data_IF_139938783891
#
_entry.id   IF_139938783891
#
_cell.length_a   1.000
_cell.length_b   1.000
_cell.length_c   1.000
_cell.angle_alpha   90.00
_cell.angle_beta   90.00
_cell.angle_gamma   90.00
#
_symmetry.space_group_name_H-M   'P 1'
#
loop_
_entity.id
_entity.type
_entity.pdbx_description
1 polymer ?
#
# COMPACT_ATOMS: atom_id res chain seq x y z
N UNK A 1 7.23 -26.19 46.26
CA UNK A 1 6.47 -24.85 45.78
C UNK A 1 7.65 -24.25 44.79
N UNK A 2 7.98 -24.78 44.12
CA UNK A 2 8.07 -24.31 42.80
C UNK A 2 7.57 -22.76 42.19
N UNK A 3 9.15 -22.57 41.19
CA UNK A 3 8.98 -21.40 40.72
C UNK A 3 8.53 -21.41 39.70
N UNK A 4 8.05 -20.01 39.11
CA UNK A 4 7.13 -19.58 38.37
C UNK A 4 7.81 -18.29 38.48
N UNK A 5 8.63 -17.36 37.11
CA UNK A 5 8.57 -16.05 36.57
C UNK A 5 9.31 -16.58 35.25
N UNK A 6 10.11 -17.48 34.49
CA UNK A 6 11.13 -16.97 33.62
C UNK A 6 10.38 -17.42 31.88
N UNK A 7 9.16 -17.74 32.19
CA UNK A 7 8.48 -18.09 30.62
C UNK A 7 7.96 -17.07 29.67
N UNK A 8 8.04 -15.92 30.58
CA UNK A 8 6.92 -15.09 29.44
C UNK A 8 7.89 -13.75 28.54
N UNK A 9 9.16 -13.89 28.69
CA UNK A 9 9.50 -12.86 28.04
C UNK A 9 10.32 -13.63 26.80
N UNK A 10 10.07 -14.93 26.27
CA UNK A 10 10.74 -15.12 25.18
C UNK A 10 9.96 -14.99 23.88
N UNK A 11 8.50 -14.37 23.84
CA UNK A 11 7.33 -14.07 22.87
C UNK A 11 7.51 -12.93 22.23
N UNK A 12 8.28 -11.95 22.37
CA UNK A 12 8.38 -10.75 22.08
C UNK A 12 9.21 -10.70 20.57
N UNK A 13 10.15 -10.98 20.24
CA UNK A 13 11.11 -11.15 19.40
C UNK A 13 10.94 -11.76 18.01
N UNK A 14 10.12 -13.24 18.11
CA UNK A 14 9.91 -13.57 16.63
C UNK A 14 8.78 -13.24 16.16
N UNK A 15 7.55 -12.50 17.11
CA UNK A 15 6.27 -11.96 16.22
C UNK A 15 6.48 -11.17 15.76
N UNK A 16 7.15 -10.13 16.93
CA UNK A 16 7.61 -8.36 15.79
C UNK A 16 8.49 -8.86 14.11
N UNK A 17 9.26 -9.67 14.44
CA UNK A 17 10.40 -10.25 13.19
C UNK A 17 9.47 -10.68 11.93
N UNK A 18 8.27 -11.33 12.59
CA UNK A 18 7.15 -12.14 11.83
C UNK A 18 6.51 -10.91 11.01
N UNK A 19 6.07 -9.97 11.37
CA UNK A 19 5.40 -8.79 11.21
C UNK A 19 6.14 -7.58 10.18
N UNK A 20 6.94 -7.66 10.24
CA UNK A 20 7.96 -6.43 9.82
C UNK A 20 8.47 -7.26 8.17
N UNK A 21 8.38 -8.69 8.14
CA UNK A 21 8.68 -9.11 6.78
C UNK A 21 7.17 -8.77 5.95
N UNK A 22 6.13 -8.56 6.83
CA UNK A 22 5.22 -8.27 5.94
C UNK A 22 4.61 -6.91 5.25
N UNK A 23 5.71 -5.88 5.83
CA UNK A 23 5.37 -4.36 5.80
C UNK A 23 6.15 -4.33 4.57
N UNK A 24 6.03 -3.21 3.75
CA UNK A 24 6.40 -2.71 2.60
C UNK A 24 6.48 -1.12 2.84
N UNK A 25 6.67 -0.42 1.46
CA UNK A 25 6.77 1.12 1.17
C UNK A 25 6.28 0.63 -0.01
N UNK A 26 5.23 1.31 -0.51
CA UNK A 26 5.20 1.47 -2.01
C UNK A 26 5.69 2.77 -2.55
N UNK A 27 7.46 3.01 -3.32
CA UNK A 27 7.87 3.63 -3.82
C UNK A 27 7.56 3.88 -5.18
N UNK A 28 6.68 5.49 -5.62
CA UNK A 28 6.08 5.81 -7.37
C UNK A 28 7.31 6.06 -7.87
N UNK A 29 7.72 5.53 -9.08
CA UNK A 29 8.89 5.85 -9.95
C UNK A 29 8.61 7.61 -10.20
N UNK A 30 7.44 8.16 -10.09
CA UNK A 30 6.89 9.29 -10.87
C UNK A 30 7.37 10.15 -9.92
N UNK A 31 8.43 10.93 -9.85
CA UNK A 31 8.72 11.78 -8.91
C UNK A 31 9.48 11.40 -7.20
N UNK A 32 9.66 10.17 -7.42
CA UNK A 32 9.95 9.94 -6.03
C UNK A 32 9.65 10.08 -5.23
N UNK A 33 8.17 9.26 -4.64
CA UNK A 33 7.53 9.59 -3.33
C UNK A 33 7.08 8.11 -2.78
N UNK A 34 6.72 7.83 -1.43
CA UNK A 34 6.05 6.34 -1.34
C UNK A 34 4.44 7.05 -1.10
N UNK A 35 3.69 6.21 -1.28
CA UNK A 35 2.13 6.23 -1.43
C UNK A 35 2.36 6.33 0.68
N UNK A 36 1.64 7.06 0.70
CA UNK A 36 0.93 7.54 2.28
C UNK A 36 -0.66 7.61 2.80
N UNK A 37 -0.91 7.02 3.66
CA UNK A 37 -2.43 7.08 4.10
C UNK A 37 -1.89 7.37 5.42
N UNK A 38 -2.85 8.56 5.32
CA UNK A 38 -3.57 9.02 6.74
C UNK A 38 -4.62 8.76 7.26
N UNK A 39 -4.91 9.23 8.69
CA UNK A 39 -6.02 8.70 9.44
C UNK A 39 -7.03 9.04 9.30
N UNK A 40 -7.12 10.75 8.69
CA UNK A 40 -8.22 11.17 7.98
C UNK A 40 -8.60 11.27 6.84
N UNK A 41 -8.08 9.81 6.12
CA UNK A 41 -8.67 9.61 5.06
C UNK A 41 -8.25 10.18 3.70
N UNK A 42 -7.14 10.61 3.70
CA UNK A 42 -6.48 11.78 2.51
C UNK A 42 -5.60 10.19 2.11
N UNK A 43 -5.07 10.05 1.12
CA UNK A 43 -3.46 9.28 0.41
C UNK A 43 -3.26 10.68 -0.54
N UNK A 44 -1.71 10.51 -0.35
CA UNK A 44 -1.12 11.28 -0.93
C UNK A 44 0.74 10.51 -1.29
N UNK A 45 1.33 11.07 -1.38
CA UNK A 45 2.56 10.75 -1.67
C UNK A 45 3.56 11.52 -0.74
N UNK A 46 4.66 10.80 0.14
CA UNK A 46 5.75 11.28 0.47
C UNK A 46 7.19 10.89 0.19
N UNK A 47 8.04 11.99 0.31
CA UNK A 47 9.31 11.45 0.18
C UNK A 47 10.69 11.33 1.67
N UNK A 48 10.00 11.42 2.51
CA UNK A 48 10.73 11.15 3.43
C UNK A 48 10.57 9.78 4.05
N UNK A 49 12.16 8.90 4.15
CA UNK A 49 11.51 7.72 4.77
C UNK A 49 11.01 7.10 5.89
N UNK A 50 11.07 8.06 7.12
CA UNK A 50 10.64 8.27 8.58
C UNK A 50 9.73 8.18 8.66
N UNK A 51 8.32 8.54 8.13
CA UNK A 51 7.26 8.80 8.12
C UNK A 51 6.33 7.33 8.29
N UNK A 52 6.29 7.03 9.50
CA UNK A 52 5.19 5.41 9.92
C UNK A 52 4.42 5.53 8.88
N UNK A 53 3.38 6.74 8.22
CA UNK A 53 2.52 6.69 7.81
C UNK A 53 2.33 6.05 5.81
N UNK A 54 3.82 5.86 6.03
CA UNK A 54 3.91 5.23 4.46
C UNK A 54 3.96 3.26 4.90
N UNK A 55 3.91 3.36 6.08
CA UNK A 55 4.35 1.84 5.97
C UNK A 55 2.95 1.39 5.64
N UNK A 56 3.31 0.29 5.09
CA UNK A 56 2.13 -0.53 4.52
C UNK A 56 2.55 -2.01 4.85
N UNK A 57 0.91 -3.09 4.63
CA UNK A 57 0.80 -3.95 4.36
C UNK A 57 -0.03 -4.36 3.57
N UNK A 58 0.89 -5.47 2.37
CA UNK A 58 0.22 -6.18 1.17
C UNK A 58 -0.51 -7.29 1.53
N UNK A 59 -1.53 -7.37 1.40
CA UNK A 59 -2.84 -8.42 2.05
C UNK A 59 -3.20 -8.82 0.57
N UNK A 60 -2.31 -10.33 -0.09
CA UNK A 60 -3.13 -11.20 -0.95
C UNK A 60 -4.30 -11.84 -0.77
N UNK A 61 -4.96 -11.56 -1.71
CA UNK A 61 -6.82 -11.93 -0.75
C UNK A 61 -6.88 -13.15 -2.06
N UNK A 62 -6.25 -12.65 -3.53
CA UNK A 62 -6.93 -13.60 -4.19
C UNK A 62 -5.77 -14.07 -5.13
N UNK A 63 -5.50 -14.86 -6.44
CA UNK A 63 -4.49 -14.36 -7.30
C UNK A 63 -4.08 -12.99 -7.93
N UNK A 64 -3.16 -12.59 -7.48
CA UNK A 64 -3.00 -11.48 -8.22
C UNK A 64 -3.61 -10.60 -7.61
N UNK A 65 -4.38 -10.80 -6.88
CA UNK A 65 -5.67 -9.54 -6.09
C UNK A 65 -5.29 -8.89 -4.70
N UNK A 66 -4.92 -7.78 -4.42
CA UNK A 66 -4.23 -7.52 -3.05
C UNK A 66 -5.29 -6.62 -2.05
N UNK A 67 -5.29 -6.23 -1.55
CA UNK A 67 -5.37 -5.19 0.02
C UNK A 67 -4.47 -4.65 0.33
N UNK A 68 -4.47 -3.56 0.45
CA UNK A 68 -2.92 -2.41 0.91
C UNK A 68 -4.05 -1.74 2.24
N UNK A 69 -3.09 -2.06 3.07
CA UNK A 69 -3.34 -1.57 4.77
C UNK A 69 -2.44 -0.28 4.85
N UNK A 70 -2.80 0.82 5.32
CA UNK A 70 -1.87 1.69 6.35
C UNK A 70 -1.48 0.96 7.59
N UNK A 71 -0.18 1.15 7.78
CA UNK A 71 -0.30 0.45 9.02
C UNK A 71 -0.88 0.99 10.66
N UNK A 72 -0.19 2.39 10.20
CA UNK A 72 0.23 3.48 11.34
C UNK A 72 -1.79 3.82 10.96
N UNK A 73 -1.94 4.50 9.97
CA UNK A 73 -3.89 4.80 10.02
C UNK A 73 -4.30 3.92 10.66
N UNK A 74 -4.32 2.68 10.05
CA UNK A 74 -5.61 1.35 10.45
C UNK A 74 -6.39 1.47 9.28
N UNK A 75 -5.48 1.93 8.03
CA UNK A 75 -7.28 2.67 7.02
C UNK A 75 -6.70 1.67 5.42
N UNK A 76 -7.65 1.25 4.67
CA UNK A 76 -7.20 0.82 3.52
C UNK A 76 -7.35 1.72 2.40
N UNK A 77 -6.02 1.60 1.31
CA UNK A 77 -6.32 2.02 0.10
C UNK A 77 -7.72 2.11 -0.24
N UNK A 78 -8.52 2.83 -1.49
CA UNK A 78 -9.80 2.58 -2.15
C UNK A 78 -9.27 3.60 -3.23
N UNK A 79 -10.21 3.38 -4.69
CA UNK A 79 -10.33 4.01 -5.58
C UNK A 79 -12.44 4.32 -5.80
N UNK A 80 -12.70 5.16 -5.90
CA UNK A 80 -13.81 5.94 -5.70
C UNK A 80 -14.42 5.40 -7.43
N UNK A 81 -15.69 5.18 -7.52
CA UNK A 81 -16.34 5.11 -9.31
C UNK A 81 -15.85 6.74 -9.75
N UNK A 82 -15.61 7.53 -9.33
CA UNK A 82 -14.87 8.58 -10.11
C UNK A 82 -13.24 9.03 -10.28
N UNK A 83 -12.95 7.40 -9.52
CA UNK A 83 -11.20 7.40 -9.53
C UNK A 83 -10.38 8.17 -8.85
N UNK A 84 -11.32 8.77 -7.64
CA UNK A 84 -10.14 9.42 -6.77
C UNK A 84 -10.07 8.24 -5.97
N UNK A 85 -8.62 8.91 -5.78
CA UNK A 85 -7.93 7.75 -4.27
C UNK A 85 -8.19 8.31 -3.10
N UNK A 86 -8.70 7.22 -2.14
CA UNK A 86 -9.13 7.53 -0.83
C UNK A 86 -8.21 6.77 0.47
N UNK A 87 -8.63 6.72 1.72
CA UNK A 87 -8.70 5.63 2.48
C UNK A 87 -10.08 5.48 3.18
N UNK A 88 -10.11 4.01 3.56
CA UNK A 88 -11.45 3.39 3.97
C UNK A 88 -11.21 2.73 5.12
N UNK A 89 -11.54 3.08 6.08
CA UNK A 89 -11.91 2.36 7.76
C UNK A 89 -11.87 1.45 7.75
N UNK A 90 -12.60 0.23 6.95
CA UNK A 90 -13.15 -0.85 6.90
C UNK A 90 -12.89 -1.58 5.36
N UNK A 91 -12.44 -2.48 4.78
CA UNK A 91 -12.49 -3.57 3.39
C UNK A 91 -13.58 -3.35 2.92
N UNK A 92 -14.06 -2.68 1.89
CA UNK A 92 -14.85 -2.54 0.98
C UNK A 92 -14.60 -2.76 -0.62
N UNK A 93 -15.66 -2.73 -1.58
CA UNK A 93 -15.39 -3.38 -2.55
C UNK A 93 -14.21 -2.68 -3.95
N UNK A 94 -14.05 -1.70 -3.50
CA UNK A 94 -13.18 -0.52 -3.53
C UNK A 94 -11.70 -0.38 -3.28
N UNK A 95 -11.43 -1.50 -1.97
CA UNK A 95 -10.42 -2.02 -1.81
C UNK A 95 -9.57 -2.88 -2.53
N UNK A 96 -10.05 -3.63 -3.35
CA UNK A 96 -9.34 -4.29 -4.14
C UNK A 96 -8.71 -4.13 -5.29
N UNK A 97 -7.53 -4.39 -5.54
CA UNK A 97 -6.78 -4.04 -5.97
C UNK A 97 -5.79 -5.24 -7.28
N UNK A 98 -6.11 -5.28 -8.34
CA UNK A 98 -5.46 -6.24 -8.84
C UNK A 98 -3.72 -5.51 -9.32
N UNK A 99 -2.65 -6.08 -8.77
CA UNK A 99 -1.17 -5.94 -8.78
C UNK A 99 -0.59 -7.06 -10.04
N UNK A 100 -0.28 -6.22 -10.71
CA UNK A 100 0.49 -6.91 -11.80
C UNK A 100 1.38 -6.05 -12.10
N UNK A 101 3.16 -7.19 -12.07
CA UNK A 101 4.19 -6.84 -12.49
C UNK A 101 4.57 -6.57 -13.74
N UNK A 102 5.12 -5.87 -13.97
CA UNK A 102 5.22 -4.93 -15.30
C UNK A 102 6.37 -5.23 -16.02
N UNK A 103 7.01 -5.37 -17.09
CA UNK A 103 8.48 -5.55 -17.98
C UNK A 103 9.42 -4.81 -17.49
N UNK A 104 9.32 -3.33 -16.68
CA UNK A 104 10.08 -2.76 -16.15
C UNK A 104 10.39 -3.18 -14.76
N UNK A 105 10.12 -4.55 -14.08
CA UNK A 105 10.05 -4.83 -13.10
C UNK A 105 9.49 -3.55 -11.77
N UNK A 106 8.41 -2.72 -12.28
CA UNK A 106 7.69 -1.99 -11.26
C UNK A 106 6.50 -2.99 -11.31
N UNK A 107 5.26 -2.45 -9.99
CA UNK A 107 4.31 -3.03 -9.98
C UNK A 107 3.20 -1.98 -10.75
N UNK A 108 2.32 -2.47 -11.02
CA UNK A 108 0.71 -1.52 -11.27
C UNK A 108 -0.27 -1.92 -10.00
N UNK A 109 -1.29 -1.59 -10.18
CA UNK A 109 -2.01 -1.55 -9.21
C UNK A 109 -3.57 -0.98 -9.98
N UNK A 110 -4.94 -1.70 -10.28
CA UNK A 110 -5.90 -1.52 -10.72
C UNK A 110 -7.12 -1.63 -9.96
N UNK A 111 -8.11 -0.86 -9.70
CA UNK A 111 -9.23 -1.09 -8.74
C UNK A 111 -9.81 -2.03 -9.24
N UNK A 112 -10.20 -3.37 -9.06
CA UNK A 112 -10.69 -4.92 -9.14
C UNK A 112 -12.09 -4.45 -9.90
N UNK A 113 -13.13 -3.56 -9.02
CA UNK A 113 -14.16 -3.32 -9.37
C UNK A 113 -14.58 -2.84 -10.86
N UNK A 114 -13.85 -1.64 -11.07
CA UNK A 114 -13.70 -0.57 -12.24
C UNK A 114 -12.50 -1.28 -13.31
N UNK A 115 -12.57 -2.42 -13.33
CA UNK A 115 -11.15 -2.69 -14.35
C UNK A 115 -11.92 -2.84 -15.71
N UNK A 116 -13.04 -2.65 -16.08
CA UNK A 116 -13.27 -2.13 -17.69
C UNK A 116 -12.78 -0.96 -17.82
N UNK A 117 -12.36 0.31 -16.83
CA UNK A 117 -12.05 1.42 -17.15
C UNK A 117 -10.60 2.00 -17.15
N UNK A 118 -9.66 0.43 -16.95
CA UNK A 118 -8.48 1.11 -17.12
C UNK A 118 -7.50 1.33 -16.44
N UNK A 119 -8.44 2.00 -15.17
CA UNK A 119 -7.76 2.78 -14.22
C UNK A 119 -6.69 2.52 -13.14
N UNK A 120 -5.57 3.00 -12.82
CA UNK A 120 -4.67 2.66 -11.74
C UNK A 120 -4.31 3.80 -10.83
N UNK A 121 -4.12 3.27 -9.55
CA UNK A 121 -3.39 3.65 -8.66
C UNK A 121 -2.04 4.85 -9.30
N UNK A 122 -2.17 6.14 -8.42
CA UNK A 122 -1.15 6.65 -9.59
C UNK A 122 -1.14 7.89 -8.38
N UNK A 123 0.78 8.32 -8.43
CA UNK A 123 0.90 9.72 -8.01
C UNK A 123 1.42 10.74 -8.92
N UNK A 124 1.41 11.83 -8.73
CA UNK A 124 1.75 13.20 -9.58
C UNK A 124 3.39 13.26 -9.51
N UNK A 125 4.04 13.95 -10.26
CA UNK A 125 5.71 14.56 -9.43
C UNK A 125 5.51 15.27 -8.39
N UNK A 126 4.83 16.14 -8.00
CA UNK A 126 4.44 16.85 -6.80
C UNK A 126 3.53 15.97 -5.46
N UNK A 127 4.26 14.65 -5.58
CA UNK A 127 3.41 14.09 -4.53
C UNK A 127 1.51 13.62 -4.48
N UNK A 128 0.64 14.47 -5.01
CA UNK A 128 -0.31 14.15 -4.67
C UNK A 128 -1.24 13.64 -6.03
N UNK A 129 -2.38 12.52 -5.27
CA UNK A 129 -3.09 11.27 -5.91
C UNK A 129 -3.35 12.51 -7.48
N UNK A 130 -3.05 11.14 -8.49
CA UNK A 130 -3.32 11.29 -9.68
C UNK A 130 -5.40 10.34 -9.98
N UNK A 131 -6.16 10.69 -10.47
CA UNK A 131 -7.48 10.89 -10.86
C UNK A 131 -6.91 9.93 -12.17
N UNK A 132 -7.55 8.36 -11.61
CA UNK A 132 -7.89 7.40 -12.35
C UNK A 132 -7.89 7.77 -13.90
N UNK A 133 -9.22 8.35 -14.10
CA UNK A 133 -9.75 8.41 -15.67
C UNK A 133 -7.67 8.97 -15.96
N UNK A 134 -7.12 9.62 -15.29
CA UNK A 134 -5.70 10.19 -16.19
C UNK A 134 -4.87 9.47 -16.36
N UNK A 135 -5.06 7.96 -15.48
CA UNK A 135 -4.17 6.94 -15.62
C UNK A 135 -4.10 6.49 -16.78
N UNK A 136 -2.99 6.02 -17.60
CA UNK A 136 -2.67 4.59 -18.59
C UNK A 136 -0.96 4.23 -18.30
N UNK A 137 -1.58 2.76 -19.26
CA UNK A 137 -0.47 2.15 -18.65
C UNK A 137 1.32 3.15 -20.02
N UNK A 138 2.63 2.75 -19.33
CA UNK A 138 3.27 3.43 -19.68
C UNK A 138 3.96 4.75 -19.13
N UNK A 139 2.82 5.60 -18.43
CA UNK A 139 3.00 6.23 -17.10
C UNK A 139 3.86 6.29 -16.42
N UNK A 140 5.02 6.74 -16.12
CA UNK A 140 5.39 6.50 -14.90
C UNK A 140 5.23 6.88 -13.24
N UNK A 141 4.05 7.43 -13.69
CA UNK A 141 2.79 8.03 -12.73
C UNK A 141 2.36 6.34 -12.21
N UNK A 142 2.16 5.75 -12.62
CA UNK A 142 1.65 4.06 -12.16
C UNK A 142 2.52 3.31 -11.83
N UNK A 143 3.83 3.37 -11.58
CA UNK A 143 4.55 2.38 -11.94
C UNK A 143 5.18 2.58 -9.76
N UNK A 144 4.33 1.03 -9.11
CA UNK A 144 5.48 1.33 -7.50
C UNK A 144 6.15 -0.11 -8.11
N UNK A 145 7.42 0.35 -6.72
CA UNK A 145 8.25 -0.36 -6.70
C UNK A 145 8.49 -0.82 -5.02
N UNK A 146 7.45 -1.55 -4.40
CA UNK A 146 7.46 -2.48 -3.27
C UNK A 146 8.89 -2.56 -2.45
N UNK A 147 9.28 -1.76 -1.74
CA UNK A 147 10.19 -1.90 -0.95
C UNK A 147 10.26 -2.19 0.36
N UNK A 148 10.88 -3.69 1.24
CA UNK A 148 10.48 -4.06 2.04
C UNK A 148 11.48 -3.21 3.18
N UNK A 149 11.01 -3.45 4.66
CA UNK A 149 11.26 -2.70 5.60
C UNK A 149 12.65 -3.44 6.06
N UNK A 150 12.01 -4.98 5.99
CA UNK A 150 13.28 -5.91 6.53
C UNK A 150 13.60 -6.87 5.44
N UNK A 151 15.29 -6.28 5.40
CA UNK A 151 15.92 -7.95 4.37
C UNK A 151 16.22 -9.21 5.02
#
# INVERSE_FOLDING_TARGET
MSGMAEEDMFVSEEEQAVDCRRLTRLYCMNGGHHLQILPEGNVQGQREDGDAHIVLKLKAVDRGVVVIQGTEAGRYLAMSDEGRLYSSPTVTDECYFLEKLEENHYNTYMPQKYQDRKWYVGLKKNGKPKLGSRTHIGQKAIFFLPRQLCD
#
